data_IF_019180570628
#
_entry.id   IF_019180570628
#
_cell.length_a   1.000
_cell.length_b   1.000
_cell.length_c   1.000
_cell.angle_alpha   90.00
_cell.angle_beta   90.00
_cell.angle_gamma   90.00
#
_symmetry.space_group_name_H-M   'P 1'
#
loop_
_entity.id
_entity.type
_entity.pdbx_description
1 polymer ?
#
# COMPACT_ATOMS: atom_id res chain seq x y z
N UNK A 1 -60.02 -36.27 45.06
CA UNK A 1 -59.91 -34.55 44.34
C UNK A 1 -58.66 -34.11 45.69
N UNK A 2 -57.93 -33.72 45.15
CA UNK A 2 -57.11 -33.13 46.35
C UNK A 2 -56.26 -31.95 45.25
N UNK A 3 -56.11 -31.08 45.28
CA UNK A 3 -55.87 -29.61 44.95
C UNK A 3 -54.35 -29.72 45.42
N UNK A 4 -53.03 -29.84 44.39
CA UNK A 4 -51.72 -29.81 45.05
C UNK A 4 -51.27 -28.18 45.01
N UNK A 5 -50.91 -27.90 46.27
CA UNK A 5 -50.30 -26.06 46.61
C UNK A 5 -49.29 -26.13 45.91
N UNK A 6 -48.78 -25.00 45.15
CA UNK A 6 -47.64 -24.51 44.87
C UNK A 6 -46.57 -23.94 45.79
N UNK A 7 -45.33 -24.09 45.74
CA UNK A 7 -44.35 -23.74 46.88
C UNK A 7 -43.95 -22.56 46.65
N UNK A 8 -44.55 -21.83 47.92
CA UNK A 8 -43.83 -20.42 47.73
C UNK A 8 -42.19 -19.95 47.20
N UNK A 9 -42.11 -18.89 47.02
CA UNK A 9 -40.38 -18.13 46.86
C UNK A 9 -39.93 -18.25 47.63
N UNK A 10 -38.90 -18.40 47.45
CA UNK A 10 -37.63 -18.18 48.23
C UNK A 10 -36.81 -17.24 48.22
N UNK A 11 -36.08 -16.33 48.96
CA UNK A 11 -35.98 -14.72 48.90
C UNK A 11 -34.71 -14.97 48.49
N UNK A 12 -34.37 -13.97 47.84
CA UNK A 12 -32.76 -13.30 47.33
C UNK A 12 -31.69 -13.66 47.02
N UNK A 13 -31.04 -13.51 46.51
CA UNK A 13 -29.87 -13.61 45.56
C UNK A 13 -29.59 -12.01 45.62
N UNK A 14 -28.77 -11.71 45.58
CA UNK A 14 -28.43 -10.35 45.39
C UNK A 14 -27.67 -10.36 43.92
N UNK A 15 -27.83 -9.59 43.01
CA UNK A 15 -26.99 -9.47 41.97
C UNK A 15 -26.30 -8.12 42.65
N UNK A 16 -25.30 -8.51 43.17
CA UNK A 16 -23.89 -7.60 43.34
C UNK A 16 -22.80 -8.00 43.46
N UNK A 17 -22.03 -7.31 42.25
CA UNK A 17 -20.64 -7.32 41.35
C UNK A 17 -20.88 -7.39 40.22
N UNK A 18 -20.37 -6.25 39.21
CA UNK A 18 -19.32 -6.15 38.92
C UNK A 18 -18.96 -7.31 37.38
N UNK A 19 -19.64 -7.18 36.48
CA UNK A 19 -19.71 -7.26 35.15
C UNK A 19 -18.95 -5.40 34.90
N UNK A 20 -18.04 -4.87 34.92
CA UNK A 20 -17.62 -3.80 34.33
C UNK A 20 -16.75 -4.46 33.11
N UNK A 21 -17.55 -4.74 32.37
CA UNK A 21 -17.33 -4.49 30.72
C UNK A 21 -17.18 -3.46 30.35
N UNK A 22 -15.86 -2.59 30.52
CA UNK A 22 -15.50 -1.46 30.14
C UNK A 22 -15.95 -1.31 28.55
N UNK A 23 -16.74 -0.39 28.35
CA UNK A 23 -16.78 0.38 27.15
C UNK A 23 -15.80 0.77 27.34
N UNK A 24 -15.00 1.16 26.35
CA UNK A 24 -13.97 1.95 25.73
C UNK A 24 -14.57 2.89 25.62
N UNK A 25 -15.13 3.96 26.02
CA UNK A 25 -15.21 5.24 25.69
C UNK A 25 -14.82 5.42 24.11
N UNK A 26 -14.91 5.23 23.15
CA UNK A 26 -14.09 5.86 22.13
C UNK A 26 -13.89 7.37 22.05
N UNK A 27 -13.00 7.91 22.97
CA UNK A 27 -12.26 9.07 23.21
C UNK A 27 -12.37 9.82 21.61
N UNK A 28 -13.54 10.98 21.60
CA UNK A 28 -13.79 11.54 20.64
C UNK A 28 -12.79 12.82 20.87
N UNK A 29 -11.65 12.36 20.05
CA UNK A 29 -10.27 13.31 19.82
C UNK A 29 -11.24 14.72 18.95
N UNK A 30 -10.86 15.55 19.05
CA UNK A 30 -11.14 17.01 18.90
C UNK A 30 -10.15 17.48 17.88
N UNK A 31 -8.85 17.08 18.23
CA UNK A 31 -7.75 17.85 18.03
C UNK A 31 -6.57 16.77 17.74
N UNK A 32 -5.60 17.39 17.87
CA UNK A 32 -4.21 16.67 17.39
C UNK A 32 -3.38 17.24 19.13
N UNK A 33 -4.00 16.45 19.69
CA UNK A 33 -3.45 16.76 21.19
C UNK A 33 -1.72 16.78 21.23
N UNK A 34 -1.36 17.71 22.52
CA UNK A 34 0.62 17.38 22.58
C UNK A 34 1.08 17.39 21.15
N UNK A 35 0.43 18.38 20.13
CA UNK A 35 1.04 18.37 19.00
C UNK A 35 2.96 18.72 18.88
N UNK A 36 3.17 19.80 19.90
CA UNK A 36 4.43 20.36 20.16
C UNK A 36 5.41 19.56 20.71
N UNK A 37 4.99 18.76 21.64
CA UNK A 37 5.90 18.05 22.43
C UNK A 37 6.19 16.42 21.30
N UNK A 38 4.99 16.04 20.72
CA UNK A 38 5.09 14.90 19.75
C UNK A 38 6.47 15.19 18.75
N UNK A 39 6.46 16.83 18.15
CA UNK A 39 7.40 16.98 17.16
C UNK A 39 8.83 17.40 17.62
N UNK A 40 8.74 17.72 19.28
CA UNK A 40 10.13 18.19 19.85
C UNK A 40 10.52 16.43 19.71
N UNK A 41 9.59 15.38 20.22
CA UNK A 41 9.94 13.88 20.29
C UNK A 41 10.45 13.55 19.02
N UNK A 42 9.96 13.89 18.18
CA UNK A 42 10.13 13.30 16.18
C UNK A 42 11.69 13.86 16.36
N UNK A 43 11.79 15.39 16.28
CA UNK A 43 13.44 16.03 16.15
C UNK A 43 14.94 15.25 17.08
N UNK A 44 14.39 14.89 18.07
CA UNK A 44 15.23 13.91 18.74
C UNK A 44 15.12 12.43 19.13
N UNK A 45 13.82 12.30 17.92
CA UNK A 45 14.10 10.99 16.69
C UNK A 45 15.28 10.66 16.03
N UNK A 46 14.78 11.76 15.39
CA UNK A 46 15.88 11.89 13.73
C UNK A 46 17.07 12.16 14.11
N UNK A 47 17.44 13.01 15.11
CA UNK A 47 19.15 13.75 15.52
C UNK A 47 19.39 12.45 16.00
N UNK A 48 18.63 11.60 16.92
CA UNK A 48 19.43 10.06 17.72
C UNK A 48 19.49 9.05 16.48
N UNK A 49 18.46 8.69 15.50
CA UNK A 49 18.62 7.65 14.37
C UNK A 49 20.22 8.00 13.49
N UNK A 50 20.12 9.08 13.26
CA UNK A 50 21.36 9.75 12.15
C UNK A 50 22.37 9.70 12.75
N UNK A 51 22.88 10.14 14.17
CA UNK A 51 24.10 9.81 14.63
C UNK A 51 25.06 8.64 14.29
N UNK A 52 26.17 8.91 13.76
CA UNK A 52 27.22 8.35 13.38
C UNK A 52 27.83 7.32 14.56
N UNK A 53 27.79 6.17 14.31
CA UNK A 53 28.68 4.93 15.14
C UNK A 53 27.85 5.23 16.40
N UNK A 54 26.58 5.39 16.78
CA UNK A 54 25.63 5.32 18.32
C UNK A 54 26.13 4.23 18.97
N UNK A 55 26.51 4.56 20.03
CA UNK A 55 26.28 3.23 21.48
C UNK A 55 25.46 2.51 21.20
N UNK A 56 25.54 1.19 21.62
CA UNK A 56 23.91 0.12 21.62
C UNK A 56 23.19 1.14 22.48
N UNK A 57 23.41 2.18 23.79
CA UNK A 57 22.44 2.99 24.88
C UNK A 57 21.58 3.86 23.66
N UNK A 58 22.33 4.52 22.71
CA UNK A 58 21.93 5.41 21.94
C UNK A 58 21.06 4.64 20.90
N UNK A 59 20.88 3.52 20.50
CA UNK A 59 20.47 2.82 19.50
C UNK A 59 18.65 2.08 20.61
N UNK A 60 19.14 1.79 21.83
CA UNK A 60 17.89 1.58 22.56
C UNK A 60 17.21 2.53 22.89
N UNK A 61 17.28 3.99 23.10
CA UNK A 61 17.07 5.05 23.56
C UNK A 61 16.22 5.61 21.83
N UNK A 62 16.60 5.58 20.97
CA UNK A 62 16.20 5.63 19.67
C UNK A 62 15.57 4.77 19.49
N UNK A 63 15.11 3.73 19.75
CA UNK A 63 14.43 2.69 19.12
C UNK A 63 12.95 3.11 20.89
N UNK A 64 13.55 3.35 21.79
CA UNK A 64 11.83 3.54 22.73
C UNK A 64 11.77 4.87 22.19
N UNK A 65 12.13 6.15 21.43
CA UNK A 65 11.65 7.10 20.83
C UNK A 65 10.62 7.00 19.84
N UNK A 66 11.01 6.04 18.76
CA UNK A 66 10.04 5.09 18.21
C UNK A 66 8.83 5.21 18.27
N UNK A 67 9.07 3.95 19.31
CA UNK A 67 7.74 3.04 19.89
C UNK A 67 6.73 4.18 20.58
N UNK A 68 7.30 5.14 21.35
CA UNK A 68 6.48 6.40 21.57
C UNK A 68 6.02 6.94 20.52
N UNK A 69 6.36 7.44 19.38
CA UNK A 69 5.82 8.10 18.26
C UNK A 69 4.98 6.95 17.95
N UNK A 70 5.14 6.09 17.60
CA UNK A 70 4.34 4.97 17.21
C UNK A 70 2.94 5.15 18.05
N UNK A 71 3.14 4.85 18.96
CA UNK A 71 2.03 4.67 20.19
C UNK A 71 1.21 6.16 20.03
N UNK A 72 1.55 7.23 19.85
CA UNK A 72 1.18 8.34 20.19
C UNK A 72 0.22 8.73 19.03
N UNK A 73 1.02 8.37 17.53
CA UNK A 73 -0.01 8.53 16.40
C UNK A 73 -0.46 7.65 16.07
N UNK A 74 -0.83 6.35 16.07
CA UNK A 74 -1.65 5.32 16.36
C UNK A 74 -3.40 5.45 16.89
N UNK A 75 -3.30 6.16 18.25
CA UNK A 75 -4.25 6.35 18.48
C UNK A 75 -5.30 7.37 17.73
N UNK A 76 -4.95 8.29 16.62
CA UNK A 76 -5.75 8.57 15.73
C UNK A 76 -5.68 7.78 14.37
N UNK A 77 -6.08 6.13 14.76
CA UNK A 77 -6.14 5.98 13.29
C UNK A 77 -7.59 5.59 12.85
N UNK A 78 -8.82 5.70 13.81
CA UNK A 78 -10.20 5.67 13.53
C UNK A 78 -10.37 7.38 13.19
N UNK A 79 -9.49 8.38 13.50
CA UNK A 79 -10.12 9.54 13.37
C UNK A 79 -9.10 10.90 12.59
N UNK A 80 -7.64 9.56 11.57
CA UNK A 80 -6.83 10.19 11.03
C UNK A 80 -6.85 11.29 10.12
N UNK A 81 -8.22 11.91 9.36
CA UNK A 81 -8.15 13.23 9.36
C UNK A 81 -7.44 14.33 10.66
N UNK A 82 -7.67 14.41 11.65
CA UNK A 82 -7.21 15.16 12.72
C UNK A 82 -5.84 15.30 12.29
N UNK A 83 -4.74 14.71 11.84
CA UNK A 83 -3.49 14.64 11.88
C UNK A 83 -3.45 16.24 10.28
N UNK A 84 -4.72 15.83 9.22
CA UNK A 84 -4.03 16.67 8.05
C UNK A 84 -3.56 18.21 8.22
N UNK A 85 -3.78 19.13 9.22
CA UNK A 85 -3.25 20.08 9.46
C UNK A 85 -1.49 20.26 9.45
N UNK A 86 -1.18 19.12 9.90
CA UNK A 86 0.29 18.35 10.64
C UNK A 86 0.82 17.70 9.62
N UNK A 87 0.29 17.27 8.54
CA UNK A 87 0.87 16.52 7.86
C UNK A 87 2.68 16.79 7.35
N UNK A 88 2.33 18.02 6.75
CA UNK A 88 3.91 18.52 6.74
C UNK A 88 4.70 18.78 7.56
N UNK A 89 4.93 19.01 8.79
CA UNK A 89 5.52 18.99 9.94
C UNK A 89 6.10 17.53 10.34
N UNK A 90 4.80 16.61 10.33
CA UNK A 90 5.10 14.93 10.47
C UNK A 90 5.97 14.53 9.74
N UNK A 91 5.53 14.92 8.12
CA UNK A 91 5.79 13.85 7.10
C UNK A 91 7.42 14.45 6.67
N UNK A 92 8.00 15.48 6.25
CA UNK A 92 8.80 16.20 5.31
C UNK A 92 9.99 16.01 6.14
N UNK A 93 10.29 16.20 7.42
CA UNK A 93 11.47 16.11 8.23
C UNK A 93 12.12 14.73 8.27
N UNK A 94 11.39 13.49 8.44
CA UNK A 94 12.02 12.23 8.13
C UNK A 94 12.16 11.94 6.99
N UNK A 95 11.66 12.14 5.79
CA UNK A 95 11.81 12.33 4.66
C UNK A 95 13.13 13.06 4.07
N UNK A 96 12.86 14.15 4.46
CA UNK A 96 14.17 15.28 4.12
C UNK A 96 15.37 14.45 4.47
N UNK A 97 15.55 14.11 5.90
CA UNK A 97 16.62 13.16 6.43
C UNK A 97 16.98 12.21 5.34
N UNK A 98 15.63 11.38 5.33
CA UNK A 98 15.83 9.97 4.27
C UNK A 98 16.57 10.24 2.82
N UNK A 99 16.33 11.12 2.27
CA UNK A 99 16.50 12.04 0.89
C UNK A 99 18.34 11.96 1.24
N UNK A 100 18.62 12.98 2.61
CA UNK A 100 19.57 13.62 2.48
C UNK A 100 20.66 12.26 2.78
N UNK A 101 20.11 11.06 3.06
CA UNK A 101 21.04 9.79 4.10
C UNK A 101 21.43 9.02 2.38
N UNK A 102 20.36 9.04 1.58
CA UNK A 102 20.15 7.98 0.65
C UNK A 102 21.05 8.98 -0.19
N UNK A 103 21.23 10.52 -0.90
CA UNK A 103 22.36 11.39 -1.37
C UNK A 103 23.60 11.12 -1.46
N UNK A 104 23.68 11.18 0.31
CA UNK A 104 25.49 11.70 0.82
C UNK A 104 25.88 10.30 0.66
N UNK A 105 25.41 8.75 1.18
CA UNK A 105 25.97 7.38 1.11
C UNK A 105 25.45 6.98 -0.11
N UNK A 106 24.80 7.24 -1.32
CA UNK A 106 24.30 7.22 -2.70
C UNK A 106 24.86 5.06 -2.74
N UNK A 107 26.21 5.28 -3.25
CA UNK A 107 26.22 3.59 -3.14
C UNK A 107 27.04 2.85 -1.79
N UNK A 108 27.48 3.61 -0.77
CA UNK A 108 27.79 3.24 0.16
C UNK A 108 27.12 3.33 1.23
N UNK A 109 25.84 3.72 1.78
CA UNK A 109 25.01 2.95 2.56
C UNK A 109 24.50 1.72 2.35
N UNK A 110 24.58 0.91 3.86
CA UNK A 110 23.96 -0.49 3.94
C UNK A 110 22.82 -0.12 4.42
N UNK A 111 21.79 -1.14 3.29
CA UNK A 111 21.07 -1.27 3.20
C UNK A 111 19.91 -1.91 3.93
N UNK A 112 21.24 -2.26 5.45
CA UNK A 112 20.73 -2.83 6.73
C UNK A 112 20.89 -1.92 8.18
N UNK A 113 21.25 -0.89 7.93
CA UNK A 113 21.53 0.37 8.27
C UNK A 113 20.37 0.46 9.70
N UNK A 114 20.38 0.87 10.70
CA UNK A 114 19.56 0.90 11.64
C UNK A 114 19.00 2.37 11.02
N UNK A 115 19.38 3.37 10.55
CA UNK A 115 19.04 4.35 10.80
C UNK A 115 17.93 4.68 9.29
N UNK A 116 18.34 3.86 8.63
CA UNK A 116 17.82 3.97 7.45
C UNK A 116 15.86 3.11 7.60
N UNK A 117 16.24 2.04 8.24
CA UNK A 117 14.86 1.09 8.94
C UNK A 117 14.34 2.19 9.88
N UNK A 118 14.80 2.43 11.00
CA UNK A 118 14.13 3.62 11.40
C UNK A 118 13.53 4.44 10.80
N UNK A 119 13.83 5.38 10.23
CA UNK A 119 13.29 6.50 9.63
C UNK A 119 12.00 5.82 8.36
N UNK A 120 12.50 4.97 7.57
CA UNK A 120 11.61 4.08 7.04
C UNK A 120 10.05 3.50 7.86
N UNK A 121 10.80 3.15 8.88
CA UNK A 121 9.57 3.02 10.04
C UNK A 121 8.61 4.09 10.49
N UNK A 122 9.71 4.94 11.21
CA UNK A 122 8.36 6.10 11.00
C UNK A 122 7.42 6.89 9.65
N UNK A 123 8.22 6.76 8.53
CA UNK A 123 7.19 7.05 7.50
C UNK A 123 5.77 6.24 7.15
N UNK A 124 6.67 4.26 7.72
CA UNK A 124 5.22 3.48 7.27
C UNK A 124 4.57 3.93 8.56
N UNK A 125 4.52 4.19 9.43
CA UNK A 125 3.59 4.39 10.69
C UNK A 125 2.30 5.57 10.15
N UNK A 126 3.30 6.84 9.67
CA UNK A 126 2.12 7.66 8.76
C UNK A 126 1.30 7.03 8.02
N UNK A 127 1.89 6.17 6.73
CA UNK A 127 1.19 5.94 5.73
C UNK A 127 -0.03 4.62 6.27
N UNK A 128 0.39 3.97 7.39
CA UNK A 128 -0.44 3.51 8.67
C UNK A 128 -1.46 4.02 9.05
N UNK A 129 -1.52 5.03 9.22
CA UNK A 129 -2.39 5.90 10.17
C UNK A 129 -3.06 6.87 8.82
N UNK A 130 -2.71 7.75 8.54
CA UNK A 130 -3.52 8.42 7.39
C UNK A 130 -3.63 8.06 5.85
N UNK A 131 -3.02 7.12 5.47
CA UNK A 131 -2.71 6.50 4.31
C UNK A 131 -2.05 6.78 3.33
N UNK A 132 -1.42 5.77 2.78
CA UNK A 132 0.13 6.19 1.96
C UNK A 132 -0.35 7.18 0.55
N UNK A 133 -1.45 7.18 0.35
CA UNK A 133 -1.65 8.83 -0.90
C UNK A 133 -1.41 9.91 -0.01
N UNK A 134 -1.83 10.25 0.86
CA UNK A 134 -2.02 11.43 1.39
C UNK A 134 -0.29 11.78 2.04
N UNK A 135 0.02 10.63 2.66
CA UNK A 135 1.30 10.92 3.16
C UNK A 135 2.44 10.92 1.89
N UNK A 136 2.44 9.87 0.95
CA UNK A 136 3.50 10.27 -0.62
C UNK A 136 3.19 11.19 -0.76
N UNK A 137 2.31 12.11 -0.79
CA UNK A 137 2.79 14.16 -1.36
C UNK A 137 3.65 14.54 -0.72
N UNK A 138 4.44 14.49 0.67
CA UNK A 138 5.00 15.35 1.29
C UNK A 138 6.52 14.69 1.21
N UNK A 139 6.48 12.97 0.19
CA UNK A 139 8.11 12.85 0.24
C UNK A 139 8.49 13.01 -1.35
N UNK A 140 9.94 13.64 -0.93
CA UNK A 140 10.82 14.23 -1.73
C UNK A 140 10.23 14.07 -3.34
N UNK A 141 10.55 14.94 -4.06
CA UNK A 141 10.17 14.43 -5.71
C UNK A 141 11.06 15.61 -6.41
N UNK A 142 12.35 15.12 -6.09
CA UNK A 142 13.47 15.67 -6.64
C UNK A 142 13.94 14.43 -7.85
N UNK A 143 14.05 15.07 -9.10
CA UNK A 143 14.56 14.34 -10.41
C UNK A 143 15.91 13.37 -10.20
N UNK A 144 17.06 14.19 -9.17
CA UNK A 144 18.09 13.35 -9.04
C UNK A 144 18.34 12.43 -7.80
N UNK A 145 17.00 12.22 -7.05
CA UNK A 145 16.09 11.45 -6.34
C UNK A 145 16.56 9.81 -7.18
N UNK A 146 16.05 10.11 -8.24
CA UNK A 146 15.48 8.69 -8.91
C UNK A 146 16.87 7.52 -8.85
N UNK A 147 17.80 7.76 -9.09
CA UNK A 147 18.64 7.00 -9.40
C UNK A 147 19.72 7.25 -8.02
N UNK A 148 19.59 7.54 -7.01
CA UNK A 148 20.30 6.94 -5.87
C UNK A 148 19.55 6.27 -5.06
N UNK A 149 17.93 6.37 -5.12
CA UNK A 149 16.66 5.58 -5.07
C UNK A 149 16.67 4.40 -5.31
N UNK A 150 16.36 4.02 -6.75
CA UNK A 150 17.01 3.16 -7.18
C UNK A 150 17.64 1.86 -6.76
N UNK A 151 19.08 3.04 -7.11
CA UNK A 151 20.70 1.64 -6.49
C UNK A 151 19.80 1.36 -5.23
N UNK A 152 19.55 1.96 -4.03
CA UNK A 152 19.50 1.77 -2.66
C UNK A 152 18.22 0.46 -2.85
N UNK A 153 17.58 0.45 -4.14
CA UNK A 153 16.27 -0.36 -3.76
C UNK A 153 16.47 -1.85 -4.48
N UNK A 154 18.02 -1.56 -5.20
CA UNK A 154 18.06 -2.97 -6.16
C UNK A 154 19.12 -3.89 -5.11
N UNK A 155 19.98 -2.88 -4.16
CA UNK A 155 20.94 -3.59 -2.87
C UNK A 155 20.18 -3.85 -2.22
N UNK A 156 18.55 -3.07 -1.82
CA UNK A 156 17.70 -3.73 -0.35
C UNK A 156 17.55 -5.13 -0.91
N UNK A 157 17.05 -5.28 -2.38
CA UNK A 157 16.45 -6.39 -3.21
C UNK A 157 17.68 -7.49 -3.11
N UNK A 158 18.78 -7.05 -3.08
CA UNK A 158 19.88 -8.50 -3.30
C UNK A 158 19.62 -8.60 -1.39
N UNK A 159 20.28 -7.72 -0.37
CA UNK A 159 20.12 -8.12 0.65
C UNK A 159 18.99 -8.97 1.57
N UNK A 160 18.02 -9.46 0.49
CA UNK A 160 17.15 -10.31 1.32
C UNK A 160 16.60 -9.36 2.39
N UNK A 161 15.89 -11.04 3.39
CA UNK A 161 15.52 -10.87 4.74
C UNK A 161 16.20 -10.36 5.67
N UNK A 162 17.53 -9.91 5.17
CA UNK A 162 18.24 -8.83 6.40
C UNK A 162 18.24 -7.61 6.80
N UNK A 163 17.17 -7.00 5.66
CA UNK A 163 16.41 -5.36 5.62
C UNK A 163 15.25 -5.66 6.37
N UNK A 164 15.03 -4.68 7.12
CA UNK A 164 13.47 -4.49 7.41
C UNK A 164 12.69 -4.18 6.14
N UNK A 165 11.22 -4.24 6.38
CA UNK A 165 10.34 -4.59 5.29
C UNK A 165 9.91 -3.36 4.91
N UNK A 166 9.95 -2.31 6.14
CA UNK A 166 9.41 -0.62 5.76
C UNK A 166 10.23 -0.52 4.62
N UNK A 167 11.79 -0.32 4.51
CA UNK A 167 12.81 -0.28 3.70
C UNK A 167 12.13 0.01 2.46
N UNK A 168 11.53 -1.63 1.48
CA UNK A 168 11.60 -1.42 0.38
C UNK A 168 9.87 -1.02 0.21
N UNK A 169 9.09 -0.71 1.30
CA UNK A 169 8.03 -0.16 1.06
C UNK A 169 8.08 0.82 0.58
N UNK A 170 8.57 1.83 1.52
CA UNK A 170 9.29 3.50 1.22
C UNK A 170 10.23 3.84 0.20
N UNK A 171 10.78 2.81 0.38
CA UNK A 171 11.54 3.51 -1.52
C UNK A 171 10.77 2.99 -2.63
N UNK A 172 9.76 2.01 -2.68
CA UNK A 172 8.60 1.96 -3.78
C UNK A 172 7.95 2.94 -3.81
N UNK A 173 7.33 3.38 -2.83
CA UNK A 173 6.18 4.68 -2.79
C UNK A 173 6.84 5.99 -3.47
N UNK A 174 8.16 6.08 -2.82
CA UNK A 174 9.23 7.21 -3.17
C UNK A 174 9.47 7.25 -4.56
N UNK A 175 10.01 6.11 -5.26
CA UNK A 175 10.12 6.03 -6.16
C UNK A 175 8.78 6.11 -7.26
N UNK A 176 7.90 6.03 -6.64
CA UNK A 176 6.64 6.38 -7.52
C UNK A 176 6.35 7.95 -7.25
N UNK A 177 6.60 8.57 -6.79
CA UNK A 177 6.50 10.13 -6.48
C UNK A 177 7.56 10.68 -7.67
N UNK A 178 8.70 10.40 -7.53
CA UNK A 178 9.34 10.88 -8.63
C UNK A 178 9.08 10.81 -10.27
N UNK A 179 8.54 9.40 -10.29
CA UNK A 179 7.69 8.83 -11.70
C UNK A 179 6.95 9.82 -12.13
N UNK A 180 6.10 10.44 -11.56
CA UNK A 180 5.25 11.62 -11.63
C UNK A 180 5.40 12.70 -12.14
N UNK A 181 6.92 13.13 -12.07
CA UNK A 181 7.56 14.72 -12.11
C UNK A 181 7.48 14.37 -13.91
N UNK A 182 6.96 15.65 -14.50
CA UNK A 182 7.43 15.31 -16.01
C UNK A 182 9.13 16.09 -16.28
N UNK A 183 9.64 14.99 -15.85
CA UNK A 183 11.58 14.40 -16.99
C UNK A 183 11.06 13.14 -18.01
N UNK A 184 12.19 13.70 -18.68
CA UNK A 184 11.97 12.30 -19.72
C UNK A 184 12.94 11.20 -19.08
N UNK A 185 12.70 9.86 -18.98
CA UNK A 185 13.31 8.89 -18.55
C UNK A 185 14.06 8.47 -19.62
N UNK A 186 14.31 9.32 -20.90
CA UNK A 186 15.00 9.19 -22.49
C UNK A 186 15.71 9.80 -22.82
N UNK A 187 17.17 10.43 -21.56
CA UNK A 187 17.65 11.45 -21.89
C UNK A 187 19.35 11.33 -22.09
N UNK A 188 19.40 9.78 -22.57
CA UNK A 188 20.71 9.48 -22.90
C UNK A 188 21.12 7.89 -22.94
N UNK A 189 22.36 7.33 -23.13
CA UNK A 189 22.57 6.08 -24.02
C UNK A 189 22.31 5.37 -22.41
N UNK A 190 22.47 5.63 -21.37
CA UNK A 190 21.93 4.77 -20.18
C UNK A 190 20.82 5.29 -19.49
N UNK A 191 19.48 5.98 -20.18
CA UNK A 191 18.13 6.44 -19.33
C UNK A 191 17.01 5.34 -20.36
N UNK A 192 17.33 4.87 -21.00
CA UNK A 192 16.72 3.18 -21.48
C UNK A 192 16.50 2.18 -20.68
N UNK A 193 17.51 2.44 -19.70
CA UNK A 193 18.00 1.35 -19.29
C UNK A 193 17.32 1.71 -17.37
N UNK A 194 16.94 3.14 -17.31
CA UNK A 194 16.49 3.00 -15.65
C UNK A 194 15.45 2.60 -15.56
N UNK A 195 14.26 2.94 -16.65
CA UNK A 195 13.23 2.93 -16.78
C UNK A 195 12.74 1.11 -16.61
N UNK A 196 13.45 0.56 -17.41
CA UNK A 196 13.57 -1.15 -17.57
C UNK A 196 13.60 -1.75 -16.06
N UNK A 197 14.86 -0.95 -15.38
CA UNK A 197 15.57 -1.12 -14.20
C UNK A 197 14.53 -1.07 -12.94
N UNK A 198 13.63 -0.08 -13.29
CA UNK A 198 13.11 0.27 -11.87
C UNK A 198 11.55 -1.05 -12.11
N UNK A 199 11.33 -1.00 -13.34
CA UNK A 199 10.07 -2.04 -13.76
C UNK A 199 10.63 -3.45 -13.42
N UNK A 200 12.10 -3.75 -13.57
CA UNK A 200 12.72 -5.32 -13.11
C UNK A 200 12.70 -5.33 -11.06
N UNK A 201 12.84 -4.55 -10.70
CA UNK A 201 12.63 -4.16 -9.45
C UNK A 201 11.91 -4.44 -8.97
N UNK A 202 10.69 -3.27 -9.46
CA UNK A 202 9.08 -3.23 -8.66
C UNK A 202 8.46 -4.72 -8.84
N UNK A 203 8.99 -5.51 -10.31
CA UNK A 203 8.02 -6.70 -10.80
C UNK A 203 8.52 -7.71 -9.59
N UNK A 204 9.57 -7.61 -9.12
CA UNK A 204 10.09 -8.78 -8.35
C UNK A 204 9.82 -8.67 -6.73
N UNK A 205 8.96 -7.79 -6.60
CA UNK A 205 8.53 -7.54 -5.29
C UNK A 205 7.00 -7.81 -5.05
N UNK A 206 6.51 -7.78 -6.46
CA UNK A 206 4.69 -8.62 -6.59
C UNK A 206 4.52 -9.76 -5.92
N UNK A 207 5.25 -10.35 -5.78
CA UNK A 207 5.48 -11.77 -5.11
C UNK A 207 5.27 -11.70 -3.65
N UNK A 208 5.70 -10.98 -3.00
CA UNK A 208 5.55 -10.30 -1.35
C UNK A 208 4.35 -10.51 -0.80
N UNK A 209 4.25 -11.19 0.16
CA UNK A 209 3.10 -11.21 1.12
C UNK A 209 2.94 -9.92 1.87
N UNK A 210 3.60 -8.76 1.77
CA UNK A 210 3.75 -7.71 2.97
C UNK A 210 2.95 -6.43 2.10
N UNK A 211 3.32 -5.54 2.72
CA UNK A 211 3.41 -3.93 2.10
C UNK A 211 4.14 -3.83 0.84
N UNK A 212 5.18 -4.13 0.46
CA UNK A 212 6.22 -4.08 -0.88
C UNK A 212 5.74 -4.36 -1.53
N UNK A 213 4.99 -5.37 -1.74
CA UNK A 213 3.79 -5.53 -2.92
C UNK A 213 2.60 -4.33 -3.38
N UNK A 214 2.52 -4.15 -2.02
CA UNK A 214 1.70 -2.90 -2.82
C UNK A 214 2.39 -1.52 -3.19
N UNK A 215 3.49 -1.25 -2.52
CA UNK A 215 4.14 -0.59 -3.41
C UNK A 215 4.34 -0.48 -4.68
N UNK A 216 4.91 -1.73 -4.58
CA UNK A 216 5.48 -2.14 -6.08
C UNK A 216 4.14 -1.75 -7.32
N UNK A 217 3.52 -2.42 -7.04
CA UNK A 217 2.45 -2.17 -7.26
C UNK A 217 1.74 -0.86 -7.90
N UNK A 218 2.00 0.13 -6.83
CA UNK A 218 1.50 1.78 -7.23
C UNK A 218 2.52 1.87 -7.77
N UNK A 219 4.17 1.65 -7.72
CA UNK A 219 4.94 2.58 -8.53
C UNK A 219 5.11 2.09 -10.26
N UNK A 220 4.68 0.88 -10.49
CA UNK A 220 4.36 -0.07 -11.67
C UNK A 220 3.48 1.00 -12.04
N UNK A 221 2.08 0.85 -11.46
CA UNK A 221 0.81 2.16 -11.79
C UNK A 221 0.95 2.94 -12.52
N UNK A 222 2.53 4.01 -11.89
CA UNK A 222 2.85 5.18 -12.22
C UNK A 222 3.88 4.81 -13.62
N UNK A 223 4.58 4.17 -13.78
CA UNK A 223 5.36 3.85 -14.67
C UNK A 223 4.74 3.54 -15.70
N UNK A 224 4.11 2.73 -15.61
CA UNK A 224 3.34 2.24 -17.07
C UNK A 224 2.49 3.54 -17.85
N UNK A 225 2.30 4.48 -16.80
CA UNK A 225 1.20 5.84 -17.29
C UNK A 225 2.24 7.08 -18.25
N UNK A 226 3.47 6.69 -18.11
CA UNK A 226 4.39 7.71 -18.90
C UNK A 226 4.61 7.21 -20.67
N UNK A 227 4.16 8.46 -20.91
CA UNK A 227 4.09 7.67 -22.82
C UNK A 227 4.71 7.38 -23.08
N UNK A 228 6.71 7.43 -22.78
CA UNK A 228 7.75 6.46 -23.31
C UNK A 228 7.62 5.82 -22.82
N UNK A 229 7.42 5.11 -22.19
CA UNK A 229 7.66 3.81 -21.42
C UNK A 229 6.14 3.09 -21.72
N UNK A 230 4.44 3.46 -21.51
CA UNK A 230 3.55 2.61 -21.97
C UNK A 230 3.27 2.23 -22.95
N UNK A 231 4.03 2.54 -24.43
CA UNK A 231 3.89 1.77 -25.73
C UNK A 231 4.91 0.39 -25.76
N UNK A 232 6.00 0.09 -25.13
CA UNK A 232 6.47 -1.04 -25.25
C UNK A 232 6.56 -1.97 -24.47
N UNK A 233 6.92 -1.06 -22.70
CA UNK A 233 6.42 -1.63 -21.31
C UNK A 233 5.42 -2.56 -20.90
N UNK A 234 4.24 -1.57 -21.28
CA UNK A 234 2.58 -2.28 -20.79
C UNK A 234 2.66 -3.15 -21.13
N UNK A 235 2.16 -3.65 -23.28
CA UNK A 235 1.93 -5.12 -23.35
C UNK A 235 2.95 -5.44 -22.91
N UNK A 236 4.46 -5.56 -22.78
CA UNK A 236 4.91 -6.64 -22.79
C UNK A 236 4.84 -7.09 -20.65
N UNK A 237 3.98 -6.08 -20.27
CA UNK A 237 3.94 -6.80 -18.42
C UNK A 237 2.31 -7.46 -18.69
N UNK A 238 1.74 -7.19 -19.64
CA UNK A 238 0.47 -7.84 -20.13
C UNK A 238 0.51 -8.86 -19.94
N UNK A 239 1.71 -8.93 -21.22
CA UNK A 239 2.14 -11.32 -21.75
C UNK A 239 2.81 -11.61 -20.53
N UNK A 240 3.32 -11.46 -20.20
CA UNK A 240 4.08 -11.74 -18.50
C UNK A 240 3.11 -11.96 -17.78
N UNK A 241 2.07 -11.01 -17.54
CA UNK A 241 1.45 -11.44 -16.82
C UNK A 241 0.30 -12.55 -16.79
N UNK A 242 -0.22 -12.45 -17.60
CA UNK A 242 -0.90 -13.54 -18.28
C UNK A 242 -0.37 -14.87 -18.19
N UNK A 243 1.11 -15.37 -18.63
CA UNK A 243 1.57 -16.13 -18.35
C UNK A 243 2.07 -16.95 -16.48
N UNK A 244 1.93 -15.58 -16.00
CA UNK A 244 1.98 -15.96 -14.45
C UNK A 244 0.72 -16.54 -14.14
N UNK A 245 -0.09 -15.71 -14.53
CA UNK A 245 -1.71 -16.49 -14.11
C UNK A 245 -1.81 -17.35 -15.12
N UNK A 246 -1.77 -18.20 -15.68
CA UNK A 246 -1.63 -19.77 -15.78
C UNK A 246 -0.29 -21.10 -15.31
N UNK A 247 0.41 -19.41 -14.83
CA UNK A 247 1.09 -21.42 -14.38
C UNK A 247 0.72 -20.93 -12.55
N UNK A 248 1.35 -22.20 -12.03
CA UNK A 248 1.59 -22.21 -10.51
C UNK A 248 1.93 -20.93 -9.93
N UNK A 249 1.95 -19.70 -10.36
CA UNK A 249 2.55 -18.75 -9.44
C UNK A 249 2.06 -18.68 -7.91
N UNK A 250 2.36 -17.92 -7.12
CA UNK A 250 2.57 -17.51 -5.64
C UNK A 250 1.31 -16.83 -5.66
N UNK A 251 -0.04 -17.08 -4.60
CA UNK A 251 -1.30 -16.00 -4.74
C UNK A 251 -0.77 -14.72 -4.40
N UNK A 252 0.54 -14.42 -3.25
CA UNK A 252 0.64 -13.17 -3.56
C UNK A 252 1.19 -12.73 -5.36
N UNK A 253 1.62 -12.91 -6.15
CA UNK A 253 2.10 -12.79 -7.15
C UNK A 253 0.77 -11.83 -7.73
N UNK A 254 0.40 -13.03 -7.91
CA UNK A 254 -1.54 -12.42 -8.96
C UNK A 254 -2.23 -11.38 -8.05
N UNK A 255 -2.18 -11.37 -6.98
CA UNK A 255 -2.97 -10.75 -6.21
C UNK A 255 -1.68 -8.69 -6.72
N UNK A 256 -0.34 -9.26 -6.29
CA UNK A 256 -0.10 -7.79 -6.87
C UNK A 256 -0.10 -7.80 -8.87
N UNK A 257 -0.28 -8.58 -9.41
CA UNK A 257 -0.38 -8.29 -10.76
C UNK A 257 -1.68 -7.48 -11.18
N UNK A 258 -3.26 -7.88 -10.58
CA UNK A 258 -4.17 -7.67 -9.86
C UNK A 258 -4.26 -6.24 -9.81
N UNK A 259 -3.06 -5.87 -8.68
CA UNK A 259 -3.59 -4.64 -8.01
C UNK A 259 -2.45 -3.38 -8.58
N UNK A 260 -1.26 -3.95 -9.46
CA UNK A 260 -0.93 -3.22 -10.65
C UNK A 260 -1.75 -2.83 -11.95
N UNK A 261 -2.55 -3.75 -12.10
CA UNK A 261 -3.83 -3.25 -13.04
C UNK A 261 -4.80 -2.24 -12.66
N UNK A 262 -5.15 -2.94 -11.50
CA UNK A 262 -6.06 -1.92 -11.08
C UNK A 262 -5.37 -0.54 -10.46
N UNK A 263 -4.57 -0.30 -9.95
CA UNK A 263 -3.48 0.92 -10.02
C UNK A 263 -3.81 1.80 -11.61
N UNK A 264 -2.81 0.96 -12.76
CA UNK A 264 -3.00 1.13 -13.75
C UNK A 264 -4.71 2.35 -14.61
N UNK A 265 -5.84 1.07 -14.38
CA UNK A 265 -6.92 1.25 -15.40
C UNK A 265 -7.67 2.29 -14.14
N UNK A 266 -7.19 2.57 -12.95
CA UNK A 266 -8.10 3.97 -12.41
C UNK A 266 -7.32 4.94 -12.52
N UNK A 267 -6.08 5.10 -12.97
CA UNK A 267 -5.64 6.27 -12.85
C UNK A 267 -4.69 6.63 -14.36
N UNK A 268 -4.67 5.44 -15.44
CA UNK A 268 -4.39 6.09 -16.81
C UNK A 268 -5.27 6.46 -17.47
N UNK A 269 -5.06 7.52 -18.43
CA UNK A 269 -5.92 7.78 -19.82
C UNK A 269 -7.09 7.07 -20.28
N UNK A 270 -8.12 7.50 -20.67
CA UNK A 270 -8.77 6.82 -20.68
C UNK A 270 -8.67 5.91 -22.26
N UNK A 271 -8.24 6.59 -23.17
CA UNK A 271 -7.72 6.43 -24.58
C UNK A 271 -6.96 5.09 -24.37
N UNK A 272 -5.70 5.17 -23.58
CA UNK A 272 -4.52 4.39 -23.39
C UNK A 272 -4.94 3.00 -22.75
N UNK A 273 -6.10 3.00 -21.70
CA UNK A 273 -6.68 1.79 -21.33
C UNK A 273 -7.50 0.71 -22.11
N UNK A 274 -8.40 2.14 -22.76
CA UNK A 274 -9.51 1.58 -24.11
C UNK A 274 -8.48 0.71 -24.93
N UNK A 275 -7.36 1.28 -25.15
CA UNK A 275 -6.17 0.68 -26.18
C UNK A 275 -5.98 -0.84 -26.05
N UNK A 276 -5.49 -0.91 -24.70
CA UNK A 276 -5.04 -2.36 -24.29
C UNK A 276 -6.10 -3.24 -23.29
N UNK A 277 -7.25 -2.71 -23.44
CA UNK A 277 -8.95 -3.30 -22.83
C UNK A 277 -8.48 -5.08 -22.77
N UNK A 278 -8.98 -5.41 -23.96
CA UNK A 278 -8.62 -6.72 -24.03
C UNK A 278 -7.23 -7.41 -24.02
N UNK A 279 -6.06 -6.85 -23.28
CA UNK A 279 -5.25 -7.57 -22.82
C UNK A 279 -5.35 -7.66 -21.46
N UNK A 280 -6.07 -6.64 -21.04
CA UNK A 280 -6.02 -6.86 -19.58
C UNK A 280 -7.09 -7.51 -19.28
N UNK A 281 -8.48 -7.98 -19.85
CA UNK A 281 -9.40 -8.38 -19.50
C UNK A 281 -9.08 -9.85 -19.77
N UNK A 282 -8.25 -10.56 -20.76
CA UNK A 282 -7.58 -11.44 -21.20
C UNK A 282 -6.60 -12.12 -19.62
N UNK A 283 -5.78 -11.03 -18.63
CA UNK A 283 -4.98 -11.07 -17.68
C UNK A 283 -6.62 -11.63 -16.45
N UNK A 284 -7.62 -10.93 -16.63
CA UNK A 284 -8.05 -11.29 -15.85
C UNK A 284 -9.48 -12.66 -15.86
N UNK A 285 -9.13 -12.80 -17.09
CA UNK A 285 -10.32 -13.89 -17.53
C UNK A 285 -9.11 -15.15 -16.95
N UNK A 286 -7.81 -15.40 -17.52
CA UNK A 286 -6.44 -16.64 -16.83
C UNK A 286 -6.61 -16.14 -15.51
N UNK A 287 -6.67 -15.16 -14.76
CA UNK A 287 -6.82 -15.00 -13.15
C UNK A 287 -8.26 -16.03 -12.91
N UNK A 288 -8.96 -15.83 -13.40
CA UNK A 288 -10.56 -17.07 -12.84
C UNK A 288 -10.35 -18.05 -13.44
N UNK A 289 -9.82 -18.21 -14.58
CA UNK A 289 -10.09 -20.00 -14.84
C UNK A 289 -8.88 -20.65 -14.18
N UNK A 290 -7.44 -20.10 -13.90
CA UNK A 290 -6.09 -20.84 -13.38
C UNK A 290 -6.60 -20.32 -12.03
N UNK A 291 -7.33 -20.11 -11.19
CA UNK A 291 -7.59 -19.89 -9.78
C UNK A 291 -6.97 -21.55 -9.15
N UNK A 292 -6.32 -21.73 -8.53
CA UNK A 292 -5.76 -22.85 -7.56
C UNK A 292 -6.71 -22.48 -6.45
N UNK A 293 -7.90 -22.86 -6.27
CA UNK A 293 -8.75 -22.88 -4.66
C UNK A 293 -9.20 -21.36 -4.64
N UNK A 294 -9.66 -20.73 -3.26
CA UNK A 294 -10.52 -19.48 -3.02
C UNK A 294 -9.23 -18.74 -2.34
N UNK A 295 -9.27 -17.62 -2.78
CA UNK A 295 -8.28 -16.64 -2.69
C UNK A 295 -9.11 -15.32 -2.55
N UNK A 296 -9.43 -14.64 -1.10
CA UNK A 296 -10.44 -13.73 -0.84
C UNK A 296 -9.68 -12.65 -1.57
N UNK A 297 -8.23 -12.35 -1.21
CA UNK A 297 -7.31 -11.24 -1.57
C UNK A 297 -7.46 -11.15 -3.07
N UNK A 298 -7.08 -12.03 -3.83
CA UNK A 298 -7.10 -12.35 -5.05
C UNK A 298 -9.13 -12.07 -5.79
N UNK A 299 -9.61 -12.66 -5.14
CA UNK A 299 -11.01 -12.04 -5.47
C UNK A 299 -11.42 -10.70 -5.41
N UNK A 300 -11.09 -9.83 -4.36
CA UNK A 300 -11.10 -8.42 -4.00
C UNK A 300 -10.89 -7.83 -5.45
N UNK A 301 -9.34 -8.16 -5.99
CA UNK A 301 -8.84 -6.98 -6.70
C UNK A 301 -9.05 -7.28 -8.17
N UNK A 302 -9.72 -8.62 -8.20
CA UNK A 302 -10.69 -9.52 -9.50
C UNK A 302 -11.28 -8.17 -9.52
N UNK A 303 -12.96 -8.49 -8.54
CA UNK A 303 -13.82 -7.67 -9.12
C UNK A 303 -13.42 -6.14 -8.52
N UNK A 304 -12.52 -5.48 -8.08
CA UNK A 304 -12.34 -4.05 -8.24
C UNK A 304 -11.66 -3.73 -9.93
N UNK A 305 -10.64 -4.79 -10.14
CA UNK A 305 -10.49 -4.63 -11.69
C UNK A 305 -11.25 -4.93 -13.10
N UNK A 306 -12.91 -5.64 -12.57
CA UNK A 306 -14.06 -5.54 -13.39
C UNK A 306 -14.60 -4.53 -13.71
N UNK A 307 -14.97 -3.74 -12.04
CA UNK A 307 -15.72 -2.65 -11.86
C UNK A 307 -15.21 -1.20 -12.04
N UNK A 308 -13.69 -1.11 -12.38
CA UNK A 308 -12.75 -0.24 -12.84
C UNK A 308 -12.80 -0.26 -14.21
N UNK A 309 -12.72 -1.10 -14.85
CA UNK A 309 -12.81 -1.57 -16.21
C UNK A 309 -14.42 -1.15 -16.89
N UNK A 310 -15.57 -1.42 -15.96
CA UNK A 310 -17.03 -1.64 -16.79
C UNK A 310 -16.98 -0.21 -16.20
N UNK A 311 -16.59 0.93 -15.41
CA UNK A 311 -16.38 2.07 -15.47
C UNK A 311 -15.98 2.88 -16.72
N UNK A 312 -14.98 2.65 -16.66
CA UNK A 312 -14.11 3.12 -18.07
C UNK A 312 -14.59 3.03 -19.52
N UNK A 313 -15.28 1.62 -19.77
CA UNK A 313 -16.40 1.75 -20.69
C UNK A 313 -17.62 2.49 -21.35
N UNK A 314 -18.01 2.76 -19.53
CA UNK A 314 -19.10 3.78 -19.51
C UNK A 314 -19.25 4.96 -20.54
N UNK A 315 -19.90 4.80 -21.96
CA UNK A 315 -19.83 6.45 -22.38
C UNK A 315 -19.99 7.87 -21.50
N UNK A 316 -19.23 8.43 -21.43
CA UNK A 316 -19.38 10.00 -21.03
C UNK A 316 -20.21 10.72 -21.17
N UNK A 317 -20.88 10.35 -22.77
CA UNK A 317 -21.98 11.23 -23.24
C UNK A 317 -22.78 10.32 -24.28
N UNK A 318 -23.98 10.50 -23.30
CA UNK A 318 -25.31 9.97 -24.52
C UNK A 318 -25.51 8.69 -24.61
N UNK A 319 -26.35 7.71 -24.88
CA UNK A 319 -26.62 6.54 -25.22
C UNK A 319 -26.33 5.95 -26.17
N UNK A 320 -24.94 6.07 -26.92
CA UNK A 320 -25.22 4.90 -28.27
C UNK A 320 -24.84 3.85 -27.37
N UNK A 321 -25.02 2.80 -28.42
CA UNK A 321 -25.23 1.58 -27.84
C UNK A 321 -23.94 0.78 -26.61
N UNK A 322 -24.07 0.42 -25.81
CA UNK A 322 -23.61 -0.09 -24.62
C UNK A 322 -22.30 -1.14 -25.04
N UNK A 323 -20.93 -0.69 -25.07
CA UNK A 323 -20.44 -2.29 -25.32
C UNK A 323 -20.63 -3.25 -24.63
N UNK A 324 -21.16 -4.51 -25.37
CA UNK A 324 -21.29 -5.80 -24.77
C UNK A 324 -20.37 -6.17 -24.07
N UNK A 325 -19.50 -5.82 -23.77
CA UNK A 325 -18.46 -6.10 -22.88
C UNK A 325 -18.20 -5.88 -21.58
N UNK A 326 -19.00 -4.25 -21.63
CA UNK A 326 -19.71 -3.71 -20.19
C UNK A 326 -20.44 -4.88 -19.35
N UNK A 327 -21.84 -5.63 -19.84
CA UNK A 327 -22.63 -6.51 -19.56
C UNK A 327 -22.04 -7.83 -19.15
N UNK A 328 -20.69 -8.28 -19.83
CA UNK A 328 -19.40 -9.52 -19.45
C UNK A 328 -19.42 -9.01 -18.00
N UNK A 329 -18.73 -7.57 -17.67
CA UNK A 329 -17.87 -7.21 -16.83
C UNK A 329 -18.80 -7.13 -15.46
N UNK A 330 -20.16 -6.77 -15.79
CA UNK A 330 -21.26 -6.23 -15.31
C UNK A 330 -21.97 -7.24 -14.94
N UNK A 331 -21.63 -8.32 -15.42
CA UNK A 331 -21.92 -9.66 -14.47
C UNK A 331 -20.89 -10.84 -13.76
N UNK A 332 -19.34 -10.72 -14.02
CA UNK A 332 -18.96 -11.15 -13.42
C UNK A 332 -18.56 -10.28 -11.85
N UNK A 333 -19.38 -9.09 -11.82
CA UNK A 333 -19.26 -8.41 -10.82
C UNK A 333 -20.90 -8.65 -9.90
N UNK A 334 -21.50 -9.16 -10.58
CA UNK A 334 -22.63 -9.72 -9.80
C UNK A 334 -22.37 -10.90 -9.49
N UNK A 335 -21.99 -12.07 -10.05
CA UNK A 335 -21.30 -13.30 -9.50
C UNK A 335 -20.18 -12.85 -8.49
N UNK A 336 -19.82 -12.25 -8.18
CA UNK A 336 -18.61 -12.09 -7.37
C UNK A 336 -19.12 -11.20 -5.86
N UNK A 337 -20.28 -10.38 -6.14
CA UNK A 337 -21.18 -10.32 -4.85
C UNK A 337 -22.06 -11.09 -4.74
N UNK A 338 -23.08 -12.07 -5.54
CA UNK A 338 -23.64 -13.53 -4.88
C UNK A 338 -23.41 -14.12 -4.37
N UNK A 339 -21.84 -14.19 -4.61
CA UNK A 339 -20.79 -15.60 -3.87
C UNK A 339 -20.25 -15.01 -2.90
N UNK A 340 -20.36 -13.62 -2.46
CA UNK A 340 -19.72 -13.30 -0.96
C UNK A 340 -21.05 -13.40 -0.48
N UNK A 341 -21.92 -12.87 -0.68
CA UNK A 341 -23.90 -13.06 0.02
C UNK A 341 -23.69 -14.10 0.71
N UNK A 342 -23.14 -15.58 -0.29
CA UNK A 342 -23.29 -16.77 0.10
C UNK A 342 -22.56 -17.03 1.13
N UNK A 343 -21.71 -17.16 1.08
CA UNK A 343 -20.09 -16.78 1.85
C UNK A 343 -21.16 -16.64 3.71
N UNK A 344 -21.16 -15.54 3.70
CA UNK A 344 -21.58 -14.42 4.86
C UNK A 344 -22.99 -15.21 5.41
N UNK A 345 -23.96 -15.71 5.06
CA UNK A 345 -25.37 -16.55 5.05
C UNK A 345 -24.71 -17.89 5.96
N UNK A 346 -23.83 -18.66 5.24
CA UNK A 346 -23.42 -19.85 5.71
C UNK A 346 -21.99 -19.78 6.53
N UNK A 347 -21.33 -18.48 6.87
CA UNK A 347 -21.04 -19.00 7.81
C UNK A 347 -21.38 -18.12 9.29
N UNK A 348 -22.55 -17.79 9.67
CA UNK A 348 -23.74 -17.57 10.67
C UNK A 348 -23.76 -18.63 11.01
#
# INVERSE_FOLDING_TARGET
MAAAALPAPQPGLDPGSDEAGGDAELLELTSFAHVDEYLALQREFIQAATSVDAPDHIQAETQQKLQQLEKDINVYQEQSYLLDPYLEALVSPPARTLQQLVRTASTELDPTSSALAALCRLLYVYSKVRGYKIVSRFLPHEVGDLLPALVLLERVRQSGSRVSWEVPYVLLLWLGIVCLVPFSLKGGTHDEQVASRIELVARSYLPSSGKARDGAAVLLGRLYRREEVAGSAFPAFLTWARGRMRESGSQFERTGILQTLCEMVKNGETHFVQQHLDSVAGVLHDAVQFAQGRNTLVDRFRTKLAGRLALRLLPTQAPAAVDDRVDAFVEELLQALQHQVRIDITSA
#
